data_IF_825933378768
#
_entry.id   IF_825933378768
#
_cell.length_a   1.000
_cell.length_b   1.000
_cell.length_c   1.000
_cell.angle_alpha   90.00
_cell.angle_beta   90.00
_cell.angle_gamma   90.00
#
_symmetry.space_group_name_H-M   'P 1'
#
loop_
_entity.id
_entity.type
_entity.pdbx_description
1 polymer ?
#
# COMPACT_ATOMS: atom_id res chain seq x y z
N UNK A 1 -8.65 10.40 26.34
CA UNK A 1 -7.20 10.51 26.05
C UNK A 1 -6.79 10.52 24.65
N UNK A 2 -5.79 11.53 24.20
CA UNK A 2 -5.88 11.64 22.85
C UNK A 2 -4.38 11.25 22.49
N UNK A 3 -4.33 9.45 22.24
CA UNK A 3 -3.50 8.87 22.17
C UNK A 3 -2.40 9.51 20.94
N UNK A 4 -2.93 10.19 19.99
CA UNK A 4 -2.39 10.64 18.73
C UNK A 4 -1.99 11.78 19.06
N UNK A 5 -1.80 12.77 20.17
CA UNK A 5 -1.00 13.59 19.86
C UNK A 5 0.45 13.53 20.57
N UNK A 6 0.80 12.40 20.73
CA UNK A 6 1.86 12.03 21.74
C UNK A 6 3.35 11.54 20.71
N UNK A 7 2.76 11.34 19.19
CA UNK A 7 3.77 11.07 18.37
C UNK A 7 3.97 12.25 17.47
N UNK A 8 5.42 11.79 16.59
CA UNK A 8 5.76 12.97 15.47
C UNK A 8 4.65 12.61 14.31
N UNK A 9 4.17 13.64 13.95
CA UNK A 9 3.25 13.97 13.03
C UNK A 9 3.95 13.32 11.57
N UNK A 10 3.92 12.33 11.10
CA UNK A 10 4.82 11.76 9.61
C UNK A 10 4.47 12.29 7.93
N UNK A 11 2.99 12.99 8.54
CA UNK A 11 3.22 14.42 6.99
C UNK A 11 3.29 15.72 7.55
N UNK A 12 3.84 15.87 8.76
CA UNK A 12 4.05 17.56 8.81
C UNK A 12 4.69 18.60 8.21
N UNK A 13 5.31 17.69 7.27
CA UNK A 13 6.03 19.03 6.30
C UNK A 13 5.60 18.44 4.53
N UNK A 14 4.72 17.86 4.54
CA UNK A 14 4.13 16.86 3.51
C UNK A 14 2.84 17.85 2.93
N UNK A 15 2.61 18.45 1.96
CA UNK A 15 1.56 18.79 0.89
C UNK A 15 0.86 17.44 0.46
N UNK A 16 1.21 16.58 0.13
CA UNK A 16 0.35 15.39 -0.29
C UNK A 16 1.60 13.95 0.22
N UNK A 17 0.67 13.01 -0.49
CA UNK A 17 1.24 11.60 0.06
C UNK A 17 1.33 10.29 -1.46
N UNK A 18 2.21 10.68 -1.99
CA UNK A 18 2.07 9.92 -3.28
C UNK A 18 2.82 8.93 -3.11
N UNK A 19 4.15 8.76 -2.59
CA UNK A 19 4.96 7.10 -2.79
C UNK A 19 5.42 7.33 -1.05
N UNK A 20 6.17 6.26 -0.75
CA UNK A 20 6.90 5.58 0.24
C UNK A 20 8.33 5.87 0.39
N UNK A 21 8.83 6.39 -0.78
CA UNK A 21 9.98 6.76 -1.31
C UNK A 21 10.30 8.10 -0.44
N UNK A 22 9.30 8.81 -0.93
CA UNK A 22 9.06 10.24 0.06
C UNK A 22 9.47 10.31 2.11
N UNK A 23 8.72 9.19 2.19
CA UNK A 23 9.03 9.26 3.44
C UNK A 23 10.38 8.70 4.40
N UNK A 24 11.24 9.37 5.94
CA UNK A 24 12.23 8.42 6.04
C UNK A 24 11.90 7.18 6.75
N UNK A 25 12.66 6.75 6.86
CA UNK A 25 12.36 5.26 7.81
C UNK A 25 11.69 5.66 8.92
N UNK A 26 11.41 6.45 9.52
CA UNK A 26 11.25 7.02 11.13
C UNK A 26 9.88 7.16 11.01
N UNK A 27 9.38 8.33 9.93
CA UNK A 27 8.16 8.70 9.12
C UNK A 27 7.14 7.37 8.37
N UNK A 28 7.91 6.55 8.23
CA UNK A 28 7.15 5.48 7.71
C UNK A 28 6.32 4.46 9.11
N UNK A 29 7.74 4.40 9.86
CA UNK A 29 7.45 3.64 11.29
C UNK A 29 6.32 4.46 12.09
N UNK A 30 6.46 5.52 12.34
CA UNK A 30 5.32 6.65 12.74
C UNK A 30 3.89 6.04 11.68
N UNK A 31 4.09 6.29 11.10
CA UNK A 31 2.92 6.03 10.31
C UNK A 31 1.73 4.71 10.21
N UNK A 32 2.77 3.66 10.50
CA UNK A 32 2.83 2.49 10.44
C UNK A 32 1.82 1.94 12.05
N UNK A 33 2.46 2.76 12.69
CA UNK A 33 2.15 2.84 14.33
C UNK A 33 1.19 3.54 14.61
N UNK A 34 0.89 4.60 13.83
CA UNK A 34 -0.52 5.08 13.77
C UNK A 34 -1.66 4.10 13.42
N UNK A 35 -1.32 3.48 12.32
CA UNK A 35 -2.04 2.61 11.33
C UNK A 35 -2.69 1.59 12.71
N UNK A 36 -2.06 0.98 13.42
CA UNK A 36 -2.39 -0.45 14.43
C UNK A 36 -2.99 0.50 15.59
N UNK A 37 -2.23 1.86 16.18
CA UNK A 37 -3.38 2.51 17.16
C UNK A 37 -4.98 2.33 16.40
N UNK A 38 -5.30 2.75 15.51
CA UNK A 38 -6.34 2.84 14.54
C UNK A 38 -7.16 1.62 14.63
N UNK A 39 -6.17 0.57 14.19
CA UNK A 39 -7.02 -0.31 14.38
C UNK A 39 -7.44 -1.02 15.81
N UNK A 40 -6.32 -0.91 16.63
CA UNK A 40 -7.02 -1.04 17.85
C UNK A 40 -8.06 -0.16 18.65
N UNK A 41 -8.69 0.87 18.27
CA UNK A 41 -9.51 1.36 18.68
C UNK A 41 -10.51 0.79 17.94
N UNK A 42 -10.28 0.39 16.57
CA UNK A 42 -11.76 -0.33 16.16
C UNK A 42 -11.96 -1.88 17.12
N UNK A 43 -10.66 -2.37 17.41
CA UNK A 43 -11.28 -3.68 17.86
C UNK A 43 -11.48 -3.12 19.21
N UNK A 44 -11.91 -2.43 20.00
CA UNK A 44 -12.63 -1.76 21.59
C UNK A 44 -13.93 -0.66 21.04
N UNK A 45 -13.96 -0.98 19.92
CA UNK A 45 -15.57 0.04 18.94
C UNK A 45 -15.29 1.48 19.39
N UNK A 46 -13.70 1.87 19.71
CA UNK A 46 -13.79 3.35 19.96
C UNK A 46 -13.76 4.26 18.72
N UNK A 47 -14.24 4.90 18.53
CA UNK A 47 -14.23 5.73 17.26
C UNK A 47 -13.42 7.09 17.31
N UNK A 48 -12.80 7.80 16.08
CA UNK A 48 -12.33 8.58 16.10
C UNK A 48 -12.92 9.52 15.22
N UNK A 49 -13.05 11.03 15.62
CA UNK A 49 -13.58 11.47 15.36
C UNK A 49 -12.25 13.10 14.32
N UNK A 50 -11.71 12.32 14.11
CA UNK A 50 -10.40 13.56 13.58
C UNK A 50 -11.29 14.19 11.97
N UNK A 51 -11.93 13.39 11.02
CA UNK A 51 -12.35 14.31 9.90
C UNK A 51 -13.61 14.63 10.47
N UNK A 52 -14.47 14.82 11.38
CA UNK A 52 -15.38 15.15 11.61
C UNK A 52 -16.19 16.54 10.99
N UNK A 53 -16.96 16.50 9.85
CA UNK A 53 -17.51 17.21 9.37
C UNK A 53 -16.63 18.05 8.09
N UNK A 54 -15.45 17.00 7.65
CA UNK A 54 -14.63 17.37 6.46
C UNK A 54 -15.09 16.23 5.40
N UNK A 55 -15.03 16.46 4.23
CA UNK A 55 -15.33 15.61 2.91
C UNK A 55 -14.25 15.37 1.92
N UNK A 56 -14.02 14.05 1.86
CA UNK A 56 -13.03 13.23 1.18
C UNK A 56 -13.32 12.82 -0.31
N UNK A 57 -12.75 13.58 -1.29
CA UNK A 57 -13.10 12.67 -2.87
C UNK A 57 -12.43 11.77 -2.91
N UNK A 58 -12.74 10.78 -3.66
CA UNK A 58 -12.25 9.52 -4.02
C UNK A 58 -12.70 9.68 -5.46
N UNK A 59 -11.33 9.88 -6.20
CA UNK A 59 -11.28 9.31 -7.59
C UNK A 59 -10.64 8.20 -7.81
N UNK A 60 -11.64 7.49 -8.34
CA UNK A 60 -11.87 5.51 -8.79
C UNK A 60 -11.81 5.42 -10.04
N UNK A 61 -11.33 4.36 -10.63
CA UNK A 61 -11.70 3.57 -11.53
C UNK A 61 -12.90 2.39 -10.90
N UNK A 62 -13.87 2.26 -12.03
CA UNK A 62 -14.81 0.98 -11.21
C UNK A 62 -14.03 -0.39 -11.18
N UNK A 63 -12.80 -0.50 -11.89
CA UNK A 63 -12.06 -1.93 -11.78
C UNK A 63 -11.20 -2.45 -10.39
N UNK A 64 -11.21 -1.22 -9.31
CA UNK A 64 -10.36 -1.22 -8.23
C UNK A 64 -11.24 -1.07 -6.96
N UNK A 65 -12.32 -1.85 -6.77
CA UNK A 65 -13.71 -2.05 -5.79
C UNK A 65 -12.97 -2.17 -4.38
N UNK A 66 -11.44 -2.59 -4.26
CA UNK A 66 -10.90 -2.93 -2.54
C UNK A 66 -10.41 -1.47 -2.51
N UNK A 67 -9.86 -0.66 -3.09
CA UNK A 67 -9.13 0.76 -2.37
C UNK A 67 -10.56 1.53 -2.56
N UNK A 68 -11.62 1.54 -3.09
CA UNK A 68 -12.18 2.26 -2.97
C UNK A 68 -13.50 2.07 -1.70
N UNK A 69 -13.67 0.67 -1.37
CA UNK A 69 -14.24 0.49 -0.23
C UNK A 69 -13.39 0.77 1.15
N UNK A 70 -11.76 0.65 0.88
CA UNK A 70 -11.11 0.90 2.54
C UNK A 70 -11.05 2.10 3.01
N UNK A 71 -10.89 3.29 1.67
CA UNK A 71 -11.29 4.42 1.76
C UNK A 71 -12.95 5.02 2.55
N UNK A 72 -13.38 4.67 1.89
CA UNK A 72 -15.09 4.75 2.48
C UNK A 72 -15.25 4.53 3.74
N UNK A 73 -14.41 3.01 3.90
CA UNK A 73 -14.60 3.12 5.57
C UNK A 73 -13.85 4.13 6.57
N UNK A 74 -12.40 3.72 6.12
CA UNK A 74 -11.63 5.04 6.71
C UNK A 74 -12.21 5.64 7.03
N UNK A 75 -12.56 6.73 5.90
CA UNK A 75 -13.16 8.27 5.72
C UNK A 75 -14.52 8.27 7.12
N UNK A 76 -15.28 7.26 6.61
CA UNK A 76 -16.49 7.29 7.78
C UNK A 76 -15.98 6.60 9.16
N UNK A 77 -14.73 6.02 9.69
CA UNK A 77 -14.84 5.46 10.67
C UNK A 77 -13.81 6.99 11.69
N UNK A 78 -13.41 7.59 10.38
CA UNK A 78 -12.71 9.28 10.89
C UNK A 78 -13.97 10.18 11.28
N UNK A 79 -14.92 9.85 10.85
CA UNK A 79 -16.39 10.80 11.48
C UNK A 79 -17.00 11.49 10.17
N UNK A 80 -15.87 11.45 8.82
CA UNK A 80 -15.57 12.12 7.87
C UNK A 80 -16.71 11.54 6.63
N UNK A 81 -16.91 12.46 5.24
CA UNK A 81 -17.85 12.03 4.57
C UNK A 81 -16.98 11.52 3.40
N UNK A 82 -17.19 10.43 2.93
CA UNK A 82 -16.68 10.10 1.40
C UNK A 82 -17.30 11.02 0.32
N UNK A 83 -16.96 11.31 -0.60
CA UNK A 83 -17.55 11.54 -2.14
C UNK A 83 -16.90 10.57 -3.19
N UNK A 84 -17.68 9.91 -3.81
CA UNK A 84 -17.03 9.32 -4.52
C UNK A 84 -17.54 9.17 -6.50
N UNK A 85 -15.87 9.87 -6.67
CA UNK A 85 -16.25 10.38 -8.24
C UNK A 85 -15.88 8.98 -8.80
N UNK A 86 -16.46 8.44 -9.73
CA UNK A 86 -16.01 6.96 -10.73
C UNK A 86 -16.07 7.79 -12.07
N UNK A 87 -14.81 7.35 -12.67
CA UNK A 87 -14.16 8.39 -13.83
C UNK A 87 -13.71 6.90 -14.45
N UNK A 88 -13.78 7.10 -16.54
CA UNK A 88 -13.55 6.25 -16.92
C UNK A 88 -12.13 6.83 -17.76
N UNK A 89 -11.62 6.28 -18.35
CA UNK A 89 -10.18 6.30 -18.95
C UNK A 89 -10.07 8.12 -19.38
N UNK A 90 -10.10 8.48 -20.29
CA UNK A 90 -10.31 9.48 -21.05
C UNK A 90 -10.95 10.49 -19.91
N UNK A 91 -11.65 10.42 -19.90
CA UNK A 91 -13.08 11.42 -18.61
C UNK A 91 -11.94 11.70 -17.36
N UNK A 92 -11.07 10.95 -17.03
CA UNK A 92 -10.02 11.28 -15.91
C UNK A 92 -8.84 12.16 -16.27
N UNK A 93 -8.19 12.21 -17.54
CA UNK A 93 -7.59 12.82 -18.19
C UNK A 93 -7.88 14.56 -18.06
N UNK A 94 -9.70 14.60 -18.67
CA UNK A 94 -10.36 15.87 -18.88
C UNK A 94 -10.16 16.31 -17.14
N UNK A 95 -10.48 15.25 -16.42
CA UNK A 95 -11.03 16.00 -14.99
C UNK A 95 -9.64 16.31 -14.36
N UNK A 96 -8.46 15.80 -14.43
CA UNK A 96 -7.32 16.27 -14.11
C UNK A 96 -6.32 17.34 -14.77
N UNK A 97 -6.81 17.60 -15.82
CA UNK A 97 -6.36 19.07 -16.94
C UNK A 97 -6.82 20.21 -16.49
N UNK A 98 -8.17 20.10 -16.36
CA UNK A 98 -9.22 21.29 -15.89
C UNK A 98 -8.68 21.54 -14.60
N UNK A 99 -8.21 22.55 -14.11
CA UNK A 99 -7.24 23.71 -13.02
C UNK A 99 -8.31 24.46 -12.78
N UNK A 100 -9.08 24.77 -13.15
CA UNK A 100 -10.85 25.75 -12.81
C UNK A 100 -11.89 24.62 -11.98
N UNK A 101 -11.83 23.79 -12.72
CA UNK A 101 -13.19 22.54 -11.99
C UNK A 101 -12.11 22.05 -11.04
N UNK A 102 -10.81 21.60 -10.67
CA UNK A 102 -10.51 21.54 -9.75
C UNK A 102 -10.27 22.13 -8.46
N UNK A 103 -10.54 23.49 -8.58
CA UNK A 103 -10.38 24.73 -7.72
C UNK A 103 -11.94 24.96 -7.27
N UNK A 104 -13.19 24.82 -8.39
CA UNK A 104 -14.22 24.91 -7.95
C UNK A 104 -14.13 23.37 -7.53
N UNK A 105 -14.19 22.40 -7.09
CA UNK A 105 -14.10 21.24 -6.19
C UNK A 105 -13.62 21.79 -4.81
N UNK A 106 -12.45 22.36 -4.89
CA UNK A 106 -11.86 22.24 -3.60
C UNK A 106 -12.75 23.94 -2.40
N UNK A 107 -13.48 24.06 -3.90
CA UNK A 107 -13.84 25.66 -2.98
C UNK A 107 -15.32 25.45 -2.60
N UNK A 108 -16.05 23.64 -2.89
CA UNK A 108 -16.91 22.89 -2.26
C UNK A 108 -16.58 22.50 -0.65
N UNK A 109 -15.55 22.93 -0.26
CA UNK A 109 -14.75 22.73 0.99
C UNK A 109 -14.49 21.28 0.85
N UNK A 110 -13.68 20.51 0.15
CA UNK A 110 -12.82 19.37 0.14
C UNK A 110 -11.85 19.34 1.28
N UNK A 111 -11.62 18.31 2.05
CA UNK A 111 -10.66 18.32 2.66
C UNK A 111 -9.20 17.27 2.15
N UNK A 112 -9.39 16.30 1.62
CA UNK A 112 -8.28 15.63 0.66
C UNK A 112 -9.05 15.07 -0.63
N UNK A 113 -8.09 14.85 -0.97
CA UNK A 113 -8.68 13.95 -2.41
C UNK A 113 -7.82 12.64 -2.53
N UNK A 114 -8.82 11.69 -2.57
CA UNK A 114 -7.51 10.48 -2.51
C UNK A 114 -7.86 9.46 -4.18
N UNK A 115 -6.96 9.37 -4.81
CA UNK A 115 -6.78 9.06 -6.22
C UNK A 115 -6.37 7.40 -6.56
N UNK A 116 -7.11 6.67 -7.00
CA UNK A 116 -6.93 5.07 -7.42
C UNK A 116 -7.10 4.85 -8.88
N UNK A 117 -6.68 4.95 -9.75
CA UNK A 117 -6.69 5.00 -11.43
C UNK A 117 -5.47 4.18 -11.86
N UNK A 118 -4.42 3.55 -11.43
CA UNK A 118 -3.73 2.77 -12.09
C UNK A 118 -2.87 3.36 -13.03
N UNK A 119 -3.08 4.33 -13.48
CA UNK A 119 -2.46 4.99 -14.17
C UNK A 119 -1.30 5.64 -13.85
N UNK A 120 0.63 5.73 -14.67
CA UNK A 120 1.29 6.66 -13.82
C UNK A 120 1.28 8.18 -14.20
N UNK A 121 1.74 8.87 -13.31
CA UNK A 121 1.83 10.20 -13.33
C UNK A 121 0.09 10.75 -12.47
N UNK A 122 -0.72 10.14 -12.65
CA UNK A 122 -1.66 10.91 -12.09
C UNK A 122 -1.69 11.71 -11.30
N UNK A 123 -1.26 10.81 -10.08
CA UNK A 123 -1.48 11.22 -8.82
C UNK A 123 -0.83 12.81 -8.28
N UNK A 124 0.57 12.69 -9.57
CA UNK A 124 1.60 13.93 -9.08
C UNK A 124 0.59 15.13 -10.01
N UNK A 125 -0.22 14.86 -10.98
CA UNK A 125 -0.26 16.16 -11.63
C UNK A 125 -1.39 16.52 -11.01
N UNK A 126 -2.45 16.19 -10.09
CA UNK A 126 -2.96 16.85 -9.07
C UNK A 126 -2.50 17.30 -8.18
N UNK A 127 -1.05 16.88 -7.64
CA UNK A 127 -0.70 18.09 -6.81
C UNK A 127 -0.01 19.46 -6.49
N UNK A 128 -0.20 19.81 -8.28
CA UNK A 128 0.22 20.94 -8.36
C UNK A 128 -1.14 22.25 -9.17
N UNK A 129 -2.03 21.18 -8.63
CA UNK A 129 -3.70 21.82 -8.88
C UNK A 129 -4.53 22.20 -8.49
N UNK A 130 -4.39 21.17 -6.97
CA UNK A 130 -5.33 21.21 -6.06
C UNK A 130 -5.06 21.71 -5.12
N UNK A 131 -5.52 23.12 -3.88
CA UNK A 131 -5.14 23.32 -2.71
C UNK A 131 -5.19 22.32 -1.22
N UNK A 132 -5.15 21.40 -1.67
CA UNK A 132 -5.56 20.02 -0.97
C UNK A 132 -4.96 18.96 -0.41
N UNK A 133 -4.95 18.66 0.71
CA UNK A 133 -3.77 17.06 0.19
C UNK A 133 -4.19 16.10 -0.70
N UNK A 134 -3.20 15.46 -1.47
CA UNK A 134 -3.79 14.22 -2.20
C UNK A 134 -3.23 12.65 -1.77
N UNK A 135 -4.06 12.37 -1.85
CA UNK A 135 -3.23 10.71 -1.64
C UNK A 135 -3.37 9.85 -2.36
N UNK A 136 -1.81 9.10 -2.95
CA UNK A 136 -2.42 8.11 -3.68
C UNK A 136 -2.57 6.54 -2.80
N UNK A 137 -3.44 6.15 -3.60
CA UNK A 137 -3.92 4.93 -3.07
C UNK A 137 -3.35 3.74 -3.96
N UNK A 138 -3.71 3.92 -5.18
CA UNK A 138 -3.20 3.14 -6.39
C UNK A 138 -3.02 4.21 -7.65
N UNK A 139 -2.10 4.89 -7.71
CA UNK A 139 -1.63 5.55 -9.25
C UNK A 139 -0.56 5.50 -9.03
N UNK A 140 0.17 4.87 -10.10
CA UNK A 140 1.94 4.78 -10.75
C UNK A 140 2.78 4.58 -9.57
N UNK A 141 1.83 3.95 -8.02
CA UNK A 141 2.51 3.68 -7.07
C UNK A 141 1.15 2.94 -6.22
N UNK A 142 1.19 2.53 -4.87
CA UNK A 142 0.50 1.73 -3.69
C UNK A 142 1.05 1.95 -2.99
N UNK A 143 1.08 2.91 -2.48
CA UNK A 143 1.76 3.22 -0.83
C UNK A 143 1.06 2.88 0.18
N UNK A 144 -0.07 3.06 -0.17
CA UNK A 144 -1.22 1.70 1.17
C UNK A 144 -1.17 0.52 0.80
N UNK A 145 -0.79 0.12 -0.29
CA UNK A 145 -0.85 -1.53 0.08
C UNK A 145 1.07 -1.56 0.42
N UNK A 146 1.72 -0.63 0.51
CA UNK A 146 2.77 -1.11 1.12
C UNK A 146 2.67 -1.20 2.89
N UNK A 147 1.98 -0.25 3.09
CA UNK A 147 1.98 0.10 4.56
C UNK A 147 1.50 -1.32 5.26
N UNK A 148 0.03 -1.52 4.14
CA UNK A 148 -0.66 -2.89 4.82
C UNK A 148 -0.14 -4.41 4.78
N UNK A 149 0.77 -4.33 3.86
CA UNK A 149 1.59 -5.76 3.91
C UNK A 149 2.68 -6.11 5.25
N UNK A 150 3.34 -4.54 5.17
CA UNK A 150 4.12 -4.37 6.21
C UNK A 150 3.40 -4.75 7.78
N UNK A 151 2.38 -3.94 7.39
CA UNK A 151 1.31 -4.23 9.27
C UNK A 151 1.00 -5.45 9.36
N UNK A 152 0.29 -5.87 7.92
CA UNK A 152 0.17 -7.99 8.13
C UNK A 152 1.26 -9.17 8.70
N UNK A 153 2.63 -8.49 8.40
CA UNK A 153 3.94 -9.08 8.31
C UNK A 153 3.86 -9.03 10.03
N UNK A 154 4.18 -7.58 10.33
CA UNK A 154 4.34 -6.82 11.53
C UNK A 154 3.63 -7.81 12.72
N UNK A 155 1.89 -7.45 12.49
CA UNK A 155 1.47 -8.58 13.02
C UNK A 155 1.48 -9.94 13.31
N UNK A 156 1.85 -10.28 12.18
CA UNK A 156 2.06 -12.25 12.26
C UNK A 156 3.47 -12.63 12.59
N UNK A 157 4.43 -12.31 12.51
CA UNK A 157 5.22 -12.47 13.02
C UNK A 157 6.13 -11.36 14.17
N UNK A 158 5.35 -10.25 14.66
CA UNK A 158 5.81 -9.51 15.38
C UNK A 158 7.20 -8.86 15.47
N UNK A 159 7.96 -8.72 14.19
CA UNK A 159 8.91 -8.47 13.63
C UNK A 159 8.69 -7.95 12.33
N UNK A 160 9.44 -7.19 11.53
CA UNK A 160 9.90 -6.51 10.17
C UNK A 160 11.52 -6.89 9.90
N UNK A 161 12.13 -6.42 10.76
CA UNK A 161 13.37 -6.22 10.65
C UNK A 161 14.43 -7.66 10.74
N UNK A 162 14.72 -8.19 9.67
CA UNK A 162 15.41 -9.58 9.65
C UNK A 162 14.32 -10.23 9.08
N UNK A 163 12.97 -9.99 8.83
CA UNK A 163 12.03 -10.88 8.15
C UNK A 163 12.83 -11.35 6.68
N UNK A 164 12.48 -12.14 5.76
CA UNK A 164 13.02 -12.89 5.27
C UNK A 164 11.55 -12.75 3.96
N UNK A 165 12.02 -11.90 3.02
CA UNK A 165 10.97 -12.32 2.33
C UNK A 165 11.12 -12.24 0.66
N UNK A 166 10.07 -13.34 0.26
CA UNK A 166 10.64 -13.85 -1.25
C UNK A 166 9.42 -12.66 -1.92
N UNK A 167 9.74 -11.98 -3.08
CA UNK A 167 8.61 -11.29 -3.72
C UNK A 167 8.89 -12.48 -5.22
N UNK A 168 7.38 -12.79 -5.41
CA UNK A 168 6.94 -13.76 -6.58
C UNK A 168 6.90 -13.15 -7.43
N UNK A 169 7.07 -12.77 -8.74
CA UNK A 169 5.97 -12.47 -9.96
C UNK A 169 6.71 -11.32 -10.56
N UNK A 170 5.78 -9.89 -11.38
CA UNK A 170 6.15 -9.36 -11.93
C UNK A 170 6.68 -7.58 -11.64
N UNK A 171 7.48 -7.27 -11.63
CA UNK A 171 7.64 -6.05 -11.00
C UNK A 171 7.53 -5.35 -11.56
N UNK A 172 6.35 -4.55 -10.79
CA UNK A 172 5.23 -3.62 -11.68
C UNK A 172 4.98 -2.09 -10.58
N UNK A 173 4.54 -0.63 -10.76
CA UNK A 173 4.84 -0.10 -10.11
C UNK A 173 4.07 0.32 -8.19
N UNK A 174 2.84 -1.35 -9.20
CA UNK A 174 2.11 -1.90 -7.37
C UNK A 174 3.10 -2.52 -6.88
N UNK A 175 3.92 -3.14 -6.80
CA UNK A 175 4.82 -3.79 -5.95
C UNK A 175 5.92 -3.23 -5.47
N UNK A 176 6.23 -1.68 -6.08
CA UNK A 176 7.25 -0.93 -5.92
C UNK A 176 7.51 -0.38 -4.02
N UNK A 177 5.85 -0.24 -3.43
CA UNK A 177 5.60 0.52 -2.40
C UNK A 177 5.82 -0.68 -1.40
N UNK A 178 5.36 -1.98 -2.05
CA UNK A 178 5.30 -2.92 -0.78
C UNK A 178 7.14 -3.81 -0.58
N UNK A 179 7.62 -3.85 -1.70
CA UNK A 179 9.15 -3.83 -1.81
C UNK A 179 10.01 -2.46 -0.91
N UNK A 180 9.98 -1.40 -1.18
CA UNK A 180 9.91 -0.18 -0.69
C UNK A 180 9.82 -0.23 1.07
N UNK A 181 8.59 -0.58 1.57
CA UNK A 181 8.48 -0.79 2.85
C UNK A 181 9.06 -1.41 3.65
N UNK A 182 9.05 -3.38 2.90
CA UNK A 182 10.29 -4.08 3.75
C UNK A 182 10.94 -3.57 3.96
N UNK A 183 11.84 -3.38 2.47
CA UNK A 183 13.18 -2.95 2.40
C UNK A 183 13.90 -1.73 3.10
N UNK A 184 12.85 -0.53 3.71
CA UNK A 184 13.14 0.15 4.69
C UNK A 184 12.90 -0.13 6.09
N UNK A 185 12.37 -1.09 6.31
CA UNK A 185 12.28 -1.83 8.10
C UNK A 185 13.08 -2.43 7.83
N UNK A 186 14.03 -3.01 7.02
CA UNK A 186 15.20 -4.22 7.26
C UNK A 186 14.46 -5.58 7.19
N UNK A 187 13.87 -5.69 6.56
CA UNK A 187 13.60 -7.09 6.08
C UNK A 187 15.14 -7.56 4.53
N UNK A 188 15.13 -8.56 4.89
CA UNK A 188 15.83 -9.30 3.60
C UNK A 188 14.86 -9.75 2.45
N UNK A 189 14.98 -8.90 1.28
CA UNK A 189 14.01 -9.04 0.25
C UNK A 189 14.38 -9.81 -0.52
N UNK A 190 14.11 -11.11 -1.48
CA UNK A 190 14.60 -12.11 -2.75
C UNK A 190 13.63 -11.96 -3.55
N UNK A 191 13.94 -11.36 -4.85
CA UNK A 191 13.05 -11.21 -6.26
C UNK A 191 13.24 -12.23 -7.00
N UNK A 192 12.00 -13.38 -6.59
CA UNK A 192 11.65 -14.42 -7.87
C UNK A 192 11.13 -13.80 -8.93
N UNK A 193 12.32 -13.51 -9.77
CA UNK A 193 11.78 -12.88 -10.97
C UNK A 193 12.68 -13.29 -12.02
N UNK A 194 12.40 -13.23 -13.10
CA UNK A 194 13.18 -13.54 -14.19
C UNK A 194 14.28 -11.81 -14.93
N UNK A 195 15.40 -12.06 -15.53
CA UNK A 195 15.95 -10.93 -15.82
C UNK A 195 15.07 -9.82 -16.33
N UNK A 196 14.40 -10.03 -17.22
CA UNK A 196 13.51 -8.43 -17.93
C UNK A 196 12.14 -8.27 -17.07
N UNK A 197 11.83 -8.90 -16.09
CA UNK A 197 10.50 -8.36 -14.89
C UNK A 197 11.31 -7.91 -14.00
N UNK A 198 12.95 -8.49 -13.93
CA UNK A 198 13.67 -7.55 -12.79
C UNK A 198 13.60 -6.11 -12.18
N UNK A 199 13.15 -5.33 -11.53
CA UNK A 199 13.37 -3.91 -11.35
C UNK A 199 14.29 -3.66 -12.05
N UNK A 200 14.90 -2.25 -12.26
CA UNK A 200 15.58 -1.72 -13.16
C UNK A 200 16.73 -1.32 -11.86
N UNK A 201 18.21 -0.97 -12.11
CA UNK A 201 19.31 -1.19 -11.53
C UNK A 201 19.03 -0.01 -10.55
N UNK A 202 18.77 1.50 -10.64
CA UNK A 202 18.42 2.15 -10.01
C UNK A 202 17.78 2.07 -8.60
N UNK A 203 16.17 1.17 -9.17
CA UNK A 203 15.76 0.50 -8.03
C UNK A 203 15.97 -0.23 -7.57
N UNK A 204 16.58 -1.44 -7.40
CA UNK A 204 17.49 -2.12 -6.41
C UNK A 204 18.27 -1.57 -5.89
N UNK A 205 19.28 -0.51 -6.36
CA UNK A 205 20.29 0.15 -5.69
C UNK A 205 19.23 1.21 -4.68
N UNK A 206 18.51 2.03 -4.90
CA UNK A 206 17.79 2.61 -4.01
C UNK A 206 16.91 1.94 -2.52
N UNK A 207 16.68 0.29 -2.93
CA UNK A 207 16.60 -0.65 -2.06
C UNK A 207 17.04 -1.14 -1.07
N UNK A 208 18.36 -1.15 -1.46
CA UNK A 208 19.95 -1.88 -1.35
C UNK A 208 20.52 -0.87 -0.10
N UNK A 209 20.36 0.13 -0.52
CA UNK A 209 20.41 1.26 0.88
C UNK A 209 20.03 1.11 2.25
N UNK A 210 18.51 0.16 2.42
CA UNK A 210 18.28 -0.07 3.52
C UNK A 210 18.29 -1.82 3.94
N UNK A 211 18.19 -2.68 2.84
CA UNK A 211 18.18 -3.92 3.01
C UNK A 211 19.24 -4.78 2.24
N UNK A 212 19.17 -5.99 2.39
CA UNK A 212 20.12 -6.98 1.39
C UNK A 212 18.58 -7.28 0.60
N UNK A 213 19.07 -6.78 -1.08
CA UNK A 213 18.10 -7.10 -1.83
C UNK A 213 18.65 -7.45 -2.58
N UNK A 214 18.06 -9.01 -3.18
CA UNK A 214 18.64 -9.72 -4.49
C UNK A 214 17.87 -10.30 -5.55
N UNK A 215 18.11 -10.25 -6.68
CA UNK A 215 16.74 -10.95 -7.72
C UNK A 215 17.69 -12.67 -7.83
N UNK A 216 16.39 -13.18 -8.08
CA UNK A 216 17.21 -15.16 -8.00
C UNK A 216 15.84 -15.26 -9.52
N UNK A 217 16.23 -16.40 -9.76
CA UNK A 217 15.18 -16.59 -11.05
C UNK A 217 14.66 -18.46 -10.40
N UNK A 218 15.57 -18.92 -9.71
CA UNK A 218 15.63 -20.56 -9.04
C UNK A 218 14.84 -20.67 -7.82
N UNK A 219 13.73 -21.02 -8.30
CA UNK A 219 12.76 -20.99 -7.18
C UNK A 219 13.28 -22.00 -5.49
N UNK A 220 13.86 -22.64 -5.57
CA UNK A 220 14.45 -23.38 -4.51
C UNK A 220 15.41 -22.64 -3.75
N UNK A 221 15.94 -21.42 -4.37
CA UNK A 221 16.94 -20.66 -3.63
C UNK A 221 15.75 -19.67 -3.46
N UNK A 222 15.03 -18.96 -3.76
CA UNK A 222 14.24 -18.35 -3.38
C UNK A 222 13.47 -18.43 -2.19
N UNK A 223 13.05 -19.53 -2.23
CA UNK A 223 12.02 -20.48 -1.29
C UNK A 223 12.47 -20.71 -0.13
N UNK A 224 13.19 -21.79 -0.01
CA UNK A 224 13.71 -22.09 1.06
C UNK A 224 14.16 -21.67 2.74
N UNK A 225 14.18 -20.57 2.50
CA UNK A 225 14.59 -19.46 3.28
C UNK A 225 13.77 -18.30 3.81
N UNK A 226 12.49 -18.37 3.12
CA UNK A 226 11.68 -17.18 3.20
C UNK A 226 10.74 -17.47 4.45
N UNK A 227 10.69 -16.27 5.63
CA UNK A 227 9.40 -16.19 6.01
C UNK A 227 8.30 -15.72 5.78
N UNK A 228 8.19 -14.78 4.60
CA UNK A 228 6.98 -14.39 3.66
C UNK A 228 7.13 -14.68 2.27
N UNK A 229 6.36 -15.45 1.27
CA UNK A 229 6.25 -15.36 -0.03
C UNK A 229 5.20 -14.30 -0.46
N UNK A 230 5.11 -12.82 -0.70
CA UNK A 230 4.97 -12.36 -1.41
C UNK A 230 4.32 -12.33 -2.81
N UNK A 231 3.26 -12.13 -3.02
CA UNK A 231 2.77 -12.72 -4.70
C UNK A 231 2.57 -11.73 -5.09
N UNK A 232 3.24 -10.95 -6.55
CA UNK A 232 3.03 -10.07 -7.03
C UNK A 232 2.36 -10.35 -8.17
N UNK A 233 2.35 -9.27 -9.50
CA UNK A 233 1.99 -9.30 -10.55
C UNK A 233 2.33 -10.39 -11.79
N UNK A 234 1.32 -11.36 -12.24
CA UNK A 234 1.68 -12.29 -12.82
C UNK A 234 2.81 -11.72 -14.07
N UNK A 235 3.81 -13.60 -14.36
CA UNK A 235 4.82 -12.83 -14.80
C UNK A 235 5.06 -14.46 -15.63
N UNK A 236 5.15 -14.29 -16.86
CA UNK A 236 5.79 -15.64 -18.33
C UNK A 236 7.01 -16.42 -17.73
N UNK A 237 6.31 -18.06 -17.17
CA UNK A 237 7.35 -18.70 -17.25
C UNK A 237 7.77 -18.76 -15.66
N UNK A 238 6.71 -17.95 -15.09
CA UNK A 238 6.79 -18.02 -13.13
C UNK A 238 5.38 -18.99 -13.19
N UNK A 239 5.68 -19.77 -12.21
CA UNK A 239 3.80 -20.29 -11.92
C UNK A 239 4.56 -21.00 -10.63
N UNK A 240 3.50 -20.83 -9.34
CA UNK A 240 3.81 -21.51 -7.98
C UNK A 240 2.94 -22.43 -8.39
N UNK A 241 3.47 -23.62 -7.96
CA UNK A 241 2.19 -24.85 -7.32
C UNK A 241 2.64 -25.23 -6.07
N UNK A 242 1.77 -26.41 -5.68
CA UNK A 242 2.36 -26.96 -4.36
C UNK A 242 3.43 -27.59 -3.96
N UNK A 243 4.17 -28.04 -4.91
CA UNK A 243 5.17 -28.72 -4.85
C UNK A 243 6.52 -27.47 -4.57
N UNK A 244 6.41 -26.69 -5.00
CA UNK A 244 7.05 -24.75 -4.93
C UNK A 244 6.63 -24.68 -3.41
N UNK A 245 5.63 -24.73 -2.87
CA UNK A 245 5.56 -24.19 -1.98
C UNK A 245 6.12 -25.50 -0.63
N UNK A 246 6.04 -26.29 -0.56
CA UNK A 246 6.83 -27.40 -0.29
C UNK A 246 8.35 -27.43 0.28
N UNK A 247 9.32 -26.31 -0.49
CA UNK A 247 10.29 -25.65 -0.19
C UNK A 247 9.99 -24.41 0.63
N UNK A 248 8.80 -23.97 0.96
CA UNK A 248 8.96 -22.92 2.23
C UNK A 248 9.39 -23.46 3.29
N UNK A 249 9.50 -22.82 4.61
CA UNK A 249 9.66 -23.37 5.86
C UNK A 249 7.84 -23.84 6.16
N UNK A 250 7.77 -24.54 6.87
CA UNK A 250 6.57 -24.81 7.49
C UNK A 250 6.09 -23.45 8.42
N UNK A 251 6.83 -22.67 9.09
CA UNK A 251 5.97 -21.55 9.95
C UNK A 251 6.07 -20.36 8.59
N UNK A 252 6.46 -20.68 7.27
CA UNK A 252 6.13 -19.73 6.23
C UNK A 252 4.89 -19.15 6.12
N UNK A 253 4.18 -17.94 5.51
CA UNK A 253 3.09 -17.69 5.54
C UNK A 253 2.89 -17.16 3.84
N UNK A 254 1.87 -16.89 3.40
CA UNK A 254 1.51 -16.48 2.26
C UNK A 254 0.81 -15.08 2.00
N UNK A 255 1.33 -14.09 0.94
CA UNK A 255 0.36 -12.58 0.77
C UNK A 255 0.35 -12.49 -0.59
N UNK A 256 0.40 -11.08 -1.01
CA UNK A 256 -0.09 -10.32 -1.60
C UNK A 256 -1.43 -9.08 -2.21
N UNK A 257 -1.00 -8.85 -3.22
CA UNK A 257 -1.99 -8.10 -3.84
C UNK A 257 -3.50 -9.14 -4.37
N UNK A 258 -4.56 -8.45 -4.05
CA UNK A 258 -6.00 -9.07 -4.14
C UNK A 258 -6.40 -8.34 -5.84
N UNK A 259 -6.77 -9.14 -6.22
CA UNK A 259 -7.27 -10.45 -6.65
C UNK A 259 -5.90 -10.95 -6.85
N UNK A 260 -5.04 -12.70 -6.64
CA UNK A 260 -4.44 -12.61 -6.88
C UNK A 260 -4.34 -14.00 -8.36
N UNK A 261 -3.70 -13.38 -9.28
CA UNK A 261 -3.17 -14.07 -10.50
C UNK A 261 -3.33 -15.52 -10.46
N UNK A 262 -4.37 -16.20 -11.06
CA UNK A 262 -3.78 -17.20 -10.97
C UNK A 262 -2.95 -18.33 -12.29
N UNK A 263 -2.39 -17.40 -12.87
CA UNK A 263 -1.58 -17.43 -13.67
C UNK A 263 -0.03 -17.32 -13.21
N UNK A 264 0.07 -17.16 -11.88
CA UNK A 264 1.06 -16.88 -10.93
C UNK A 264 1.66 -17.98 -9.98
N UNK A 265 -0.21 -18.63 -9.63
CA UNK A 265 -0.39 -19.56 -8.16
C UNK A 265 -1.17 -20.62 -8.74
N UNK A 266 -1.16 -21.59 -8.40
CA UNK A 266 -2.41 -22.55 -8.27
C UNK A 266 -3.83 -22.27 -7.21
N UNK A 267 -4.78 -22.87 -7.00
CA UNK A 267 -5.57 -22.00 -5.99
C UNK A 267 -5.41 -23.53 -4.58
N UNK A 268 -5.03 -24.78 -5.04
CA UNK A 268 -5.01 -25.60 -4.08
C UNK A 268 -3.58 -25.09 -3.43
N UNK A 269 -2.49 -24.69 -3.79
CA UNK A 269 -0.86 -24.12 -3.47
C UNK A 269 -1.01 -22.93 -2.57
N UNK A 270 -2.17 -22.05 -3.14
CA UNK A 270 -3.02 -20.91 -2.30
C UNK A 270 -3.57 -20.89 -0.81
N UNK A 271 -3.71 -22.33 -0.70
CA UNK A 271 -4.38 -22.97 0.34
C UNK A 271 -3.56 -23.83 0.92
N UNK A 272 -2.45 -24.14 0.79
CA UNK A 272 -1.53 -25.17 1.86
C UNK A 272 -0.69 -24.37 2.82
N UNK A 273 -0.75 -22.97 2.66
CA UNK A 273 0.07 -22.77 4.14
C UNK A 273 -1.03 -21.27 4.64
N UNK A 274 -0.16 -20.84 5.64
CA UNK A 274 -0.53 -19.82 6.42
C UNK A 274 -0.59 -18.63 5.67
N UNK A 275 -2.15 -17.77 5.55
CA UNK A 275 -2.19 -16.67 4.83
C UNK A 275 -2.76 -15.44 5.03
N UNK A 276 -2.05 -14.75 4.79
CA UNK A 276 -2.69 -13.01 5.26
C UNK A 276 -2.97 -11.98 4.57
N UNK A 277 -3.85 -12.63 3.06
CA UNK A 277 -4.37 -12.05 2.86
C UNK A 277 -5.61 -10.93 3.01
N UNK A 278 -6.27 -11.80 4.03
CA UNK A 278 -7.08 -11.05 4.63
C UNK A 278 -7.20 -9.69 5.73
N UNK A 279 -5.97 -10.17 6.38
CA UNK A 279 -5.53 -9.29 7.86
C UNK A 279 -4.72 -8.16 6.79
N UNK A 280 -3.95 -8.27 5.62
CA UNK A 280 -3.48 -7.52 4.78
C UNK A 280 -4.76 -6.27 4.36
N UNK A 281 -5.61 -6.46 3.81
CA UNK A 281 -6.37 -6.04 3.27
C UNK A 281 -7.27 -5.35 3.80
N UNK A 282 -7.72 -5.90 5.22
CA UNK A 282 -7.98 -4.94 6.23
C UNK A 282 -7.13 -3.92 6.71
N UNK A 283 -5.92 -4.03 7.07
CA UNK A 283 -5.04 -3.19 7.73
C UNK A 283 -4.86 -1.96 6.04
N UNK A 284 -5.43 -2.13 4.43
CA UNK A 284 -5.77 -1.16 4.11
C UNK A 284 -6.57 -0.36 4.37
N UNK A 285 -7.94 -0.51 5.39
CA UNK A 285 -7.92 0.69 6.02
C UNK A 285 -7.69 1.47 7.01
N UNK A 286 -7.02 0.86 7.79
CA UNK A 286 -5.67 1.47 8.79
C UNK A 286 -4.78 2.33 8.26
N UNK A 287 -4.50 1.72 7.13
CA UNK A 287 -3.33 2.71 6.67
C UNK A 287 -3.85 3.78 5.97
N UNK A 288 -5.07 3.87 5.35
CA UNK A 288 -5.91 4.81 5.04
C UNK A 288 -6.52 5.64 6.18
N UNK A 289 -6.63 5.66 6.91
CA UNK A 289 -7.44 5.90 8.46
C UNK A 289 -5.68 6.67 9.08
N UNK A 290 -4.77 6.25 9.13
CA UNK A 290 -3.25 7.18 9.23
C UNK A 290 -2.96 8.39 8.46
N UNK A 291 -2.76 7.63 7.28
CA UNK A 291 -3.00 8.88 6.11
C UNK A 291 -3.74 10.24 6.49
N UNK A 292 -4.88 9.87 6.55
CA UNK A 292 -5.76 10.84 6.62
C UNK A 292 -5.69 11.84 7.73
N UNK A 293 -5.67 10.78 8.63
CA UNK A 293 -5.67 11.62 10.23
C UNK A 293 -4.33 12.47 10.55
N UNK A 294 -3.62 11.79 10.19
CA UNK A 294 -1.82 12.46 9.58
C UNK A 294 -2.10 14.17 9.34
N UNK A 295 -2.86 14.19 8.35
CA UNK A 295 -3.36 15.30 7.39
C UNK A 295 -4.03 16.41 8.18
N UNK A 296 -5.16 15.25 8.52
CA UNK A 296 -6.62 16.07 9.56
C UNK A 296 -5.92 17.05 10.96
N UNK A 297 -4.45 16.30 11.58
CA UNK A 297 -4.08 17.11 12.76
C UNK A 297 -3.20 18.44 12.12
N UNK A 298 -2.71 18.60 10.79
CA UNK A 298 -2.05 19.90 10.53
C UNK A 298 -3.16 20.95 10.39
N UNK A 299 -4.32 20.80 9.97
CA UNK A 299 -5.63 21.53 9.61
C UNK A 299 -6.74 21.94 10.53
#
# INVERSE_FOLDING_TARGET
MDFLKRTLNPLENKTCFLSLKSLSTEELKELIDRAAILSAMRVVKEQSATLKGRYVLLVTKNEYPKVKINFQIAVKELGGTPIVASVSGEALEEFIDDEEYLNALTACGLFAVVISTKKSGDAGAFESSIGVPVINANAADSPIEGISAVMAAKTHFQRVKGLNVTFAGHFDYENNSVLCAFAKLGANVTLLTSPKCAPKSEELEYLSQFSRVIAVSDKREALKNADLLYLGGAQEGLYIDESDLDLLPDCASVSGSLPVSPSLISKPALKSKNRLFSLQAENGVHAGKAVLSAFAEKA
#
